data_IF_936940810259
#
_entry.id   IF_936940810259
#
_cell.length_a   1.000
_cell.length_b   1.000
_cell.length_c   1.000
_cell.angle_alpha   90.00
_cell.angle_beta   90.00
_cell.angle_gamma   90.00
#
_symmetry.space_group_name_H-M   'P 1'
#
loop_
_entity.id
_entity.type
_entity.pdbx_description
1 polymer ?
#
# COMPACT_ATOMS: atom_id res chain seq x y z
N UNK A 1 -14.79 5.47 -28.46
CA UNK A 1 -14.66 4.22 -27.50
C UNK A 1 -13.77 3.02 -28.39
N UNK A 2 -12.86 2.47 -27.06
CA UNK A 2 -11.75 1.59 -27.34
C UNK A 2 -12.35 0.46 -28.02
N UNK A 3 -12.19 -0.43 -28.84
CA UNK A 3 -12.81 -2.19 -29.61
C UNK A 3 -11.87 -2.43 -28.49
N UNK A 4 -12.54 -3.68 -27.31
CA UNK A 4 -11.80 -4.68 -26.58
C UNK A 4 -13.36 -5.93 -27.13
N UNK A 5 -11.69 -6.83 -27.16
CA UNK A 5 -10.55 -7.27 -27.02
C UNK A 5 -10.01 -6.87 -28.49
N UNK A 6 -8.74 -6.43 -27.95
CA UNK A 6 -7.91 -6.33 -29.33
C UNK A 6 -7.37 -7.75 -29.77
N UNK A 7 -6.79 -7.98 -30.93
CA UNK A 7 -5.46 -8.62 -31.11
C UNK A 7 -4.39 -8.56 -31.54
N UNK A 8 -4.13 -7.43 -30.23
CA UNK A 8 -2.65 -7.17 -29.50
C UNK A 8 -2.81 -7.50 -28.51
N UNK A 9 -1.51 -8.38 -27.77
CA UNK A 9 -1.08 -8.29 -26.34
C UNK A 9 -1.04 -6.77 -25.61
N UNK A 10 -1.56 -6.42 -24.97
CA UNK A 10 -1.35 -5.06 -24.19
C UNK A 10 -0.40 -5.47 -22.92
N UNK A 11 0.32 -4.69 -23.05
CA UNK A 11 1.19 -5.02 -21.61
C UNK A 11 1.09 -3.48 -20.88
N UNK A 12 0.80 -2.58 -21.52
CA UNK A 12 0.63 -1.34 -20.71
C UNK A 12 0.55 -0.90 -19.26
N UNK A 13 -0.56 -2.10 -18.61
CA UNK A 13 -0.42 -1.99 -17.54
C UNK A 13 -1.86 -2.95 -16.99
N UNK A 14 -1.22 -3.71 -15.74
CA UNK A 14 -2.48 -4.64 -14.87
C UNK A 14 -3.55 -4.56 -15.09
N UNK A 15 -4.15 -2.93 -14.74
CA UNK A 15 -5.30 -2.02 -14.81
C UNK A 15 -6.15 -2.30 -16.16
N UNK A 16 -5.75 -2.48 -17.60
CA UNK A 16 -6.43 -2.78 -18.90
C UNK A 16 -6.78 -4.25 -19.29
N UNK A 17 -6.77 -5.19 -18.50
CA UNK A 17 -7.18 -6.38 -18.01
C UNK A 17 -8.71 -6.23 -17.82
N UNK A 18 -9.01 -7.32 -18.11
CA UNK A 18 -10.80 -7.54 -18.35
C UNK A 18 -10.81 -8.81 -17.32
N UNK A 19 -12.39 -8.96 -16.59
CA UNK A 19 -12.80 -10.19 -16.44
C UNK A 19 -12.98 -11.11 -17.34
N UNK A 20 -12.71 -12.51 -16.88
CA UNK A 20 -13.22 -13.59 -17.73
C UNK A 20 -14.69 -13.93 -17.81
N UNK A 21 -15.41 -14.63 -18.90
CA UNK A 21 -16.87 -14.86 -18.90
C UNK A 21 -16.93 -15.49 -17.61
N UNK A 22 -16.02 -16.29 -16.78
CA UNK A 22 -16.21 -16.79 -15.67
C UNK A 22 -16.34 -15.88 -14.54
N UNK A 23 -15.71 -15.09 -14.28
CA UNK A 23 -15.28 -13.91 -13.35
C UNK A 23 -16.74 -13.33 -13.31
N UNK A 24 -17.22 -12.80 -14.55
CA UNK A 24 -18.58 -11.94 -14.98
C UNK A 24 -19.79 -12.84 -14.66
N UNK A 25 -19.54 -14.25 -14.56
CA UNK A 25 -21.10 -14.95 -14.48
C UNK A 25 -20.78 -15.23 -12.91
N UNK A 26 -19.93 -15.56 -11.90
CA UNK A 26 -19.78 -15.28 -10.68
C UNK A 26 -20.25 -13.66 -10.46
N UNK A 27 -19.77 -12.44 -10.82
CA UNK A 27 -20.14 -11.28 -10.24
C UNK A 27 -21.72 -11.24 -10.61
N UNK A 28 -22.17 -11.88 -11.57
CA UNK A 28 -24.06 -11.65 -11.49
C UNK A 28 -24.59 -12.49 -10.65
N UNK A 29 -24.24 -13.47 -9.99
CA UNK A 29 -24.67 -14.81 -9.15
C UNK A 29 -24.90 -14.12 -7.66
N UNK A 30 -23.22 -13.56 -7.38
CA UNK A 30 -23.14 -12.88 -6.32
C UNK A 30 -24.86 -12.36 -5.79
N UNK A 31 -24.34 -13.16 -4.11
CA UNK A 31 -25.52 -12.77 -3.22
C UNK A 31 -24.82 -11.58 -2.50
N UNK A 32 -25.89 -10.47 -2.64
CA UNK A 32 -25.76 -8.50 -2.16
C UNK A 32 -25.98 -8.23 -1.27
N UNK A 33 -25.70 -7.63 0.06
CA UNK A 33 -26.54 -7.33 0.81
C UNK A 33 -25.81 -5.66 0.90
N UNK A 34 -26.22 -4.80 1.89
CA UNK A 34 -25.99 -3.90 2.53
C UNK A 34 -24.79 -4.05 3.98
N UNK A 35 -23.44 -3.41 3.20
CA UNK A 35 -22.40 -3.58 3.78
C UNK A 35 -22.54 -2.57 4.61
N UNK A 36 -23.10 -1.51 4.86
CA UNK A 36 -23.07 -0.28 6.30
C UNK A 36 -24.18 -1.07 7.12
N UNK A 37 -24.72 -1.96 7.34
CA UNK A 37 -25.55 -3.15 8.32
C UNK A 37 -24.49 -4.26 8.69
N UNK A 38 -23.29 -4.66 7.75
CA UNK A 38 -22.68 -5.70 7.46
C UNK A 38 -23.39 -6.75 6.96
N UNK A 39 -24.79 -6.96 5.97
CA UNK A 39 -25.48 -7.77 5.50
C UNK A 39 -24.82 -8.22 4.23
N UNK A 40 -23.77 -7.63 3.79
CA UNK A 40 -23.21 -8.49 2.15
C UNK A 40 -22.31 -9.60 2.38
N UNK A 41 -23.18 -10.77 2.28
CA UNK A 41 -22.23 -12.03 2.40
C UNK A 41 -20.92 -12.16 1.66
N UNK A 42 -21.12 -11.87 0.61
CA UNK A 42 -19.71 -11.34 -0.47
C UNK A 42 -18.66 -10.90 0.09
N UNK A 43 -19.17 -9.80 0.41
CA UNK A 43 -18.08 -8.76 0.67
C UNK A 43 -17.28 -9.50 2.34
N UNK A 44 -18.35 -9.70 3.50
CA UNK A 44 -17.92 -10.50 4.39
C UNK A 44 -16.63 -12.03 3.99
N UNK A 45 -17.31 -12.45 3.04
CA UNK A 45 -16.76 -14.03 2.74
C UNK A 45 -15.27 -13.60 2.24
N UNK A 46 -15.21 -12.56 1.10
CA UNK A 46 -14.20 -11.86 0.36
C UNK A 46 -13.01 -11.09 1.84
N UNK A 47 -13.56 -10.88 2.61
CA UNK A 47 -12.63 -10.28 4.21
C UNK A 47 -11.86 -11.27 4.90
N UNK A 48 -13.09 -11.92 5.02
CA UNK A 48 -12.58 -13.77 5.95
C UNK A 48 -11.17 -13.89 4.60
N UNK A 49 -11.69 -14.13 3.64
CA UNK A 49 -10.63 -15.12 3.62
C UNK A 49 -9.28 -14.69 3.17
N UNK A 50 -8.87 -12.93 2.28
CA UNK A 50 -8.28 -12.55 2.32
C UNK A 50 -7.19 -12.05 4.36
N UNK A 51 -8.04 -11.77 4.89
CA UNK A 51 -7.29 -12.13 6.26
C UNK A 51 -7.31 -13.44 6.44
N UNK A 52 -7.54 -14.83 6.46
CA UNK A 52 -6.98 -15.69 6.78
C UNK A 52 -5.77 -15.98 5.62
N UNK A 53 -5.85 -15.73 4.42
CA UNK A 53 -4.43 -16.17 3.49
C UNK A 53 -3.51 -15.14 4.25
N UNK A 54 -3.12 -14.08 4.58
CA UNK A 54 -2.53 -13.05 4.80
C UNK A 54 -1.82 -13.46 6.86
N UNK A 55 -2.38 -14.41 7.12
CA UNK A 55 -2.57 -14.86 8.72
C UNK A 55 -3.01 -13.66 9.57
N UNK A 56 -4.31 -13.04 9.10
CA UNK A 56 -4.27 -11.35 9.72
C UNK A 56 -5.58 -11.64 10.46
N UNK A 57 -5.86 -10.69 11.46
CA UNK A 57 -7.35 -10.31 12.39
C UNK A 57 -8.08 -10.33 11.61
N UNK A 58 -8.14 -9.04 10.51
CA UNK A 58 -9.70 -9.07 9.89
C UNK A 58 -9.13 -8.14 8.37
N UNK A 59 -10.02 -8.44 7.51
CA UNK A 59 -9.99 -7.40 6.47
C UNK A 59 -10.73 -6.75 6.15
N UNK A 60 -10.13 -5.47 4.83
CA UNK A 60 -11.36 -4.31 4.67
C UNK A 60 -11.57 -4.42 3.48
N UNK A 61 -12.87 -4.43 2.93
CA UNK A 61 -12.85 -3.78 1.57
C UNK A 61 -12.88 -2.73 1.27
N UNK A 62 -12.54 -2.11 0.16
CA UNK A 62 -12.06 -0.79 -0.34
C UNK A 62 -12.78 -0.69 -1.86
N UNK A 63 -13.42 0.02 -2.40
CA UNK A 63 -13.37 0.05 -3.68
C UNK A 63 -12.34 0.78 -4.70
N UNK A 64 -11.05 1.06 -4.41
CA UNK A 64 -9.81 1.02 -4.78
C UNK A 64 -8.53 0.88 -3.80
N UNK A 65 -7.59 0.83 -4.62
CA UNK A 65 -6.24 0.59 -3.80
C UNK A 65 -5.41 2.08 -3.22
N UNK A 66 -6.02 3.37 -4.00
CA UNK A 66 -5.13 4.53 -3.71
C UNK A 66 -6.41 5.10 -2.44
N UNK A 67 -7.56 4.10 -2.51
CA UNK A 67 -8.35 4.48 -0.86
C UNK A 67 -7.75 3.65 0.62
N UNK A 68 -7.50 2.21 -0.28
CA UNK A 68 -6.64 1.48 0.74
C UNK A 68 -5.62 2.32 1.32
N UNK A 69 -4.65 2.58 0.87
CA UNK A 69 -3.24 3.27 0.95
C UNK A 69 -4.02 4.38 2.03
N UNK A 70 -4.74 5.13 1.48
CA UNK A 70 -5.37 6.35 2.22
C UNK A 70 -5.79 5.80 4.02
N UNK A 71 -6.37 5.36 3.34
CA UNK A 71 -6.92 4.55 4.75
C UNK A 71 -5.75 4.28 5.80
N UNK A 72 -4.87 3.42 5.40
CA UNK A 72 -4.29 2.67 5.91
C UNK A 72 -2.57 3.86 6.37
N UNK A 73 -2.52 4.50 5.95
CA UNK A 73 -1.40 5.88 5.99
C UNK A 73 -2.27 6.32 7.32
N UNK A 74 -3.67 7.04 6.94
CA UNK A 74 -4.40 7.80 8.16
C UNK A 74 -4.23 7.06 9.42
N UNK A 75 -4.61 5.85 9.63
CA UNK A 75 -4.47 4.84 10.66
C UNK A 75 -3.00 4.89 11.40
N UNK A 76 -2.41 4.55 11.11
CA UNK A 76 -1.05 5.03 11.42
C UNK A 76 -0.45 6.06 11.26
N UNK A 77 -0.63 7.24 11.04
CA UNK A 77 -0.57 8.99 11.21
C UNK A 77 -1.10 9.37 11.97
N UNK A 78 -0.77 10.72 12.66
CA UNK A 78 -1.53 11.86 12.39
C UNK A 78 -0.80 13.30 12.00
N UNK A 79 -1.83 14.42 12.05
CA UNK A 79 -1.27 15.77 11.52
C UNK A 79 -0.01 15.90 11.87
N UNK A 80 1.42 16.27 11.14
CA UNK A 80 2.64 16.44 11.72
C UNK A 80 3.40 15.11 11.54
N UNK A 81 3.23 14.12 11.55
CA UNK A 81 3.56 12.79 11.47
C UNK A 81 4.71 12.59 10.28
N UNK A 82 5.57 12.29 9.76
CA UNK A 82 6.45 11.81 8.24
C UNK A 82 6.43 10.19 8.08
N UNK A 83 5.69 10.07 7.15
CA UNK A 83 5.96 8.59 6.40
C UNK A 83 7.21 8.42 5.25
N UNK A 84 7.88 7.66 5.94
CA UNK A 84 9.20 7.12 4.76
C UNK A 84 8.40 6.17 4.07
N UNK A 85 8.99 6.55 2.31
CA UNK A 85 9.20 5.51 1.62
C UNK A 85 9.87 5.70 0.41
N UNK A 86 9.73 5.18 -1.02
CA UNK A 86 10.73 5.32 -1.89
C UNK A 86 10.44 6.05 -2.52
N UNK A 87 11.34 7.16 -3.14
CA UNK A 87 10.77 8.39 -3.90
C UNK A 87 10.18 7.81 -5.34
N UNK A 88 9.94 6.73 -5.73
CA UNK A 88 9.33 5.98 -6.79
C UNK A 88 8.20 5.47 -6.06
N UNK A 89 7.52 5.23 -5.00
CA UNK A 89 6.28 4.78 -4.67
C UNK A 89 5.14 5.45 -5.20
N UNK A 90 4.01 4.19 -5.31
CA UNK A 90 2.90 4.54 -6.05
C UNK A 90 1.95 6.06 -4.85
N UNK A 91 2.27 5.94 -3.90
CA UNK A 91 1.65 6.55 -3.01
C UNK A 91 1.96 8.07 -2.81
N UNK A 92 3.47 8.00 -3.05
CA UNK A 92 4.29 9.25 -3.59
C UNK A 92 3.79 9.95 -4.74
N UNK A 93 4.02 9.00 -6.04
CA UNK A 93 3.34 9.99 -7.35
C UNK A 93 2.27 10.01 -8.05
N UNK A 94 1.42 8.69 -7.26
CA UNK A 94 0.03 8.78 -8.31
C UNK A 94 -1.13 9.14 -7.32
N UNK A 95 -1.25 9.05 -6.02
CA UNK A 95 -1.97 9.43 -4.76
C UNK A 95 -2.44 10.64 -4.94
N UNK A 96 -2.43 11.39 -5.45
CA UNK A 96 -2.78 13.34 -5.58
C UNK A 96 -2.32 13.78 -4.40
N UNK A 97 -1.07 12.93 -3.84
CA UNK A 97 -0.80 13.63 -2.61
C UNK A 97 -1.84 13.60 -1.46
N UNK A 98 -2.07 12.36 -1.06
CA UNK A 98 -3.47 12.08 -0.44
C UNK A 98 -2.64 11.69 1.15
N UNK A 99 -0.91 11.66 1.14
CA UNK A 99 -0.60 11.53 2.54
C UNK A 99 -0.74 12.99 3.07
N UNK A 100 -0.62 13.94 2.33
CA UNK A 100 -0.36 15.79 3.40
C UNK A 100 -1.84 16.27 2.96
N UNK A 101 -3.28 15.24 1.89
CA UNK A 101 -4.10 16.59 2.00
C UNK A 101 -5.34 15.20 3.20
N UNK A 102 -5.00 14.00 2.93
CA UNK A 102 -5.88 13.47 4.00
C UNK A 102 -5.23 12.93 5.38
N UNK A 103 -3.89 13.14 5.49
CA UNK A 103 -3.36 12.66 6.71
C UNK A 103 -2.51 13.92 7.78
N UNK A 104 -2.44 14.81 6.94
CA UNK A 104 -2.03 15.90 7.27
C UNK A 104 -0.16 15.87 7.56
N UNK A 105 0.58 14.34 6.54
CA UNK A 105 1.16 14.09 6.86
C UNK A 105 2.85 14.31 6.16
N UNK A 106 3.74 14.68 6.71
CA UNK A 106 5.34 14.92 5.66
C UNK A 106 5.66 13.79 4.71
N UNK A 107 6.32 13.77 3.89
CA UNK A 107 6.87 12.46 3.59
C UNK A 107 8.40 12.77 3.55
N UNK A 108 9.18 11.27 4.10
CA UNK A 108 10.50 11.27 3.82
C UNK A 108 11.16 10.72 2.36
N UNK A 109 11.48 10.79 1.42
CA UNK A 109 11.86 9.82 0.64
C UNK A 109 12.93 9.48 0.18
N UNK A 110 12.93 8.05 0.19
CA UNK A 110 14.12 7.35 0.21
C UNK A 110 14.56 7.16 -1.33
N UNK A 111 15.67 7.15 -1.48
CA UNK A 111 16.91 6.64 -2.69
C UNK A 111 16.55 4.99 -3.00
N UNK A 112 16.51 4.95 -4.62
CA UNK A 112 16.07 3.78 -4.32
C UNK A 112 17.22 3.17 -5.53
N UNK A 113 17.73 1.73 -5.75
CA UNK A 113 18.85 0.45 -5.97
C UNK A 113 17.89 -0.35 -6.71
N UNK A 114 17.87 -0.52 -7.61
CA UNK A 114 17.19 -1.34 -9.05
C UNK A 114 15.78 -1.20 -8.15
N UNK A 115 15.21 -0.04 -8.18
CA UNK A 115 13.75 -0.02 -8.01
C UNK A 115 13.70 -0.03 -6.38
N UNK A 116 14.54 -0.88 -5.40
CA UNK A 116 13.77 -0.75 -3.98
C UNK A 116 14.77 -0.23 -3.17
N UNK A 117 14.72 0.60 -1.50
CA UNK A 117 14.70 0.96 -0.49
C UNK A 117 16.16 -0.17 -0.26
N UNK A 118 17.14 0.31 0.63
CA UNK A 118 18.35 -0.65 1.07
C UNK A 118 17.75 -0.55 3.01
N UNK A 119 17.77 -1.00 3.43
CA UNK A 119 17.62 -1.04 4.90
C UNK A 119 18.79 0.24 5.36
N UNK A 120 19.56 0.29 5.12
CA UNK A 120 21.00 1.89 5.52
C UNK A 120 20.37 3.12 4.81
N UNK A 121 19.20 2.93 4.05
CA UNK A 121 18.70 4.70 3.50
C UNK A 121 17.33 4.58 3.95
N UNK A 122 16.79 3.79 4.61
CA UNK A 122 15.62 3.52 5.38
C UNK A 122 16.01 4.33 6.42
N UNK A 123 16.95 3.64 7.48
CA UNK A 123 17.39 3.89 8.82
C UNK A 123 18.08 5.79 8.75
N UNK A 124 18.26 6.08 7.93
CA UNK A 124 19.01 7.49 7.31
C UNK A 124 17.66 8.21 7.55
N UNK A 125 16.54 8.17 7.13
CA UNK A 125 15.53 8.87 6.96
C UNK A 125 14.73 8.70 8.24
N UNK A 126 14.93 8.00 9.27
CA UNK A 126 14.20 7.73 10.22
C UNK A 126 15.05 8.97 11.52
N UNK A 127 13.93 9.65 11.83
CA UNK A 127 14.17 10.65 12.34
C UNK A 127 13.91 11.15 13.68
N UNK A 128 13.99 9.72 14.45
CA UNK A 128 14.13 9.60 16.21
C UNK A 128 15.09 9.54 16.76
N UNK A 129 16.05 10.71 17.26
CA UNK A 129 16.97 11.02 17.88
C UNK A 129 16.55 10.87 19.34
N UNK A 130 17.38 10.23 20.44
CA UNK A 130 16.91 10.82 21.96
C UNK A 130 17.32 12.22 21.94
N UNK A 131 16.26 12.82 22.72
CA UNK A 131 16.30 14.21 22.73
C UNK A 131 16.37 15.30 21.36
N UNK A 132 15.90 15.10 20.22
CA UNK A 132 15.33 15.25 19.28
C UNK A 132 14.75 16.42 19.81
N UNK A 133 14.85 17.46 18.61
CA UNK A 133 14.68 19.08 19.09
C UNK A 133 12.61 19.25 18.80
N UNK A 134 11.99 19.24 18.92
CA UNK A 134 10.41 18.98 18.29
C UNK A 134 10.15 20.08 17.04
N UNK A 135 11.38 20.29 16.43
CA UNK A 135 11.19 20.81 15.25
C UNK A 135 11.16 19.85 13.70
N UNK A 136 11.83 18.11 14.66
CA UNK A 136 11.90 17.64 13.04
C UNK A 136 10.43 16.75 13.34
N UNK A 137 9.77 16.56 12.22
CA UNK A 137 8.22 15.55 12.10
C UNK A 137 8.61 14.09 12.67
N UNK A 138 8.16 13.81 13.51
CA UNK A 138 8.56 12.07 14.15
C UNK A 138 8.26 11.12 12.65
N UNK A 139 9.31 10.31 12.65
CA UNK A 139 9.04 9.32 11.59
C UNK A 139 8.09 8.07 12.57
N UNK A 140 6.60 8.18 12.05
CA UNK A 140 5.67 7.43 12.24
C UNK A 140 5.42 5.89 11.83
N UNK A 141 5.66 6.15 10.45
CA UNK A 141 5.69 4.94 9.56
C UNK A 141 6.50 4.48 8.26
N UNK A 142 7.12 3.45 7.71
CA UNK A 142 7.73 3.51 6.86
C UNK A 142 6.75 2.44 5.64
N UNK A 143 6.51 2.63 4.72
CA UNK A 143 6.05 2.27 3.39
C UNK A 143 6.43 1.59 2.25
N UNK A 144 6.25 -0.04 2.12
CA UNK A 144 7.36 -0.36 1.27
C UNK A 144 6.24 -0.86 0.11
N UNK A 145 6.67 -0.77 -1.36
CA UNK A 145 5.82 -1.11 -2.68
C UNK A 145 6.62 -2.28 -3.08
N UNK A 146 5.48 -3.81 -2.82
CA UNK A 146 6.29 -4.79 -3.27
C UNK A 146 5.14 -5.42 -3.67
N UNK A 147 5.22 -5.71 -5.66
CA UNK A 147 6.49 -5.39 -5.77
C UNK A 147 6.21 -3.80 -6.88
N UNK A 148 7.84 -3.26 -6.69
CA UNK A 148 7.92 -2.07 -6.96
C UNK A 148 7.74 -1.49 -8.28
N UNK A 149 5.95 -1.35 -8.90
CA UNK A 149 6.05 -0.83 -10.22
C UNK A 149 6.63 0.07 -10.58
N UNK A 150 7.65 1.01 -10.86
CA UNK A 150 8.67 1.98 -11.15
C UNK A 150 10.21 1.35 -11.16
N UNK A 151 10.40 0.50 -10.29
CA UNK A 151 11.29 -0.34 -10.52
C UNK A 151 10.94 -1.67 -11.28
N UNK A 152 10.30 -1.35 -12.53
CA UNK A 152 10.14 -2.80 -13.11
C UNK A 152 9.22 -4.14 -12.68
N UNK A 153 8.91 -3.86 -11.85
CA UNK A 153 8.50 -5.00 -11.19
C UNK A 153 9.15 -5.95 -10.06
N UNK A 154 10.50 -5.00 -9.53
CA UNK A 154 10.93 -5.51 -8.80
C UNK A 154 10.57 -6.05 -7.17
N UNK A 155 10.84 -6.95 -6.84
CA UNK A 155 10.73 -7.76 -5.68
C UNK A 155 11.33 -7.22 -4.40
N UNK A 156 11.50 -7.25 -3.38
CA UNK A 156 11.75 -7.18 -2.27
C UNK A 156 12.51 -8.36 -1.65
N UNK A 157 13.95 -9.24 -1.51
CA UNK A 157 13.88 -10.11 -0.90
C UNK A 157 13.32 -10.15 0.55
N UNK A 158 13.17 -11.73 0.69
CA UNK A 158 12.40 -11.54 2.44
C UNK A 158 13.36 -11.01 3.76
N UNK A 159 14.26 -11.58 3.69
CA UNK A 159 15.27 -10.73 4.54
C UNK A 159 15.51 -9.46 4.46
N UNK A 160 15.22 -8.46 3.31
CA UNK A 160 15.26 -7.25 3.21
C UNK A 160 14.03 -6.48 3.93
N UNK A 161 12.64 -6.87 3.79
CA UNK A 161 11.59 -6.58 4.21
C UNK A 161 11.37 -6.91 5.78
N UNK A 162 12.13 -8.19 6.11
CA UNK A 162 12.37 -8.33 8.05
C UNK A 162 13.23 -7.50 7.87
N UNK A 163 14.21 -7.02 7.90
CA UNK A 163 15.73 -6.27 8.23
C UNK A 163 14.63 -4.75 8.56
N UNK A 164 13.78 -4.36 7.21
CA UNK A 164 13.19 -2.97 7.24
C UNK A 164 12.37 -2.86 8.70
N UNK A 165 11.55 -4.07 8.44
CA UNK A 165 10.25 -4.34 9.60
C UNK A 165 11.14 -4.25 10.76
N UNK A 166 11.84 -5.05 11.25
CA UNK A 166 12.32 -4.71 12.59
C UNK A 166 13.50 -3.33 12.81
N UNK A 167 13.78 -3.04 12.22
CA UNK A 167 14.14 -1.44 12.31
C UNK A 167 13.02 -0.31 12.51
N UNK A 168 11.98 -0.31 12.24
CA UNK A 168 10.94 0.36 11.67
C UNK A 168 10.56 -0.09 13.22
N UNK A 169 10.22 -1.20 13.78
CA UNK A 169 9.87 -1.41 15.58
C UNK A 169 10.80 -1.03 16.84
N UNK A 170 12.15 -1.20 16.08
CA UNK A 170 12.85 -0.38 17.18
C UNK A 170 12.92 0.90 17.12
N UNK A 171 12.15 1.81 16.51
CA UNK A 171 12.18 2.96 16.29
C UNK A 171 10.87 3.15 16.38
N UNK A 172 10.12 2.52 17.12
CA UNK A 172 8.38 2.67 17.10
C UNK A 172 8.06 3.16 15.73
N UNK A 173 8.38 3.05 15.03
CA UNK A 173 7.87 2.90 13.28
C UNK A 173 6.50 2.11 13.23
N UNK A 174 5.87 2.28 12.68
CA UNK A 174 4.48 1.37 11.83
C UNK A 174 4.57 0.97 10.60
N UNK A 175 4.19 -0.32 9.92
CA UNK A 175 4.80 -0.32 8.89
C UNK A 175 3.73 -0.79 7.84
N UNK A 176 3.73 -0.52 6.67
CA UNK A 176 2.74 -0.60 5.50
C UNK A 176 3.65 -1.60 4.68
N UNK A 177 2.87 -2.24 3.91
CA UNK A 177 2.52 -2.57 2.42
C UNK A 177 1.70 -2.52 1.34
N UNK A 178 2.43 -1.96 0.42
CA UNK A 178 1.74 -1.55 -0.89
C UNK A 178 1.92 -2.77 -1.64
N UNK A 179 1.06 -3.54 -1.54
CA UNK A 179 0.71 -5.45 -2.04
C UNK A 179 -0.08 -5.27 -3.43
N UNK A 180 0.36 -3.99 -4.79
CA UNK A 180 -0.97 -3.82 -5.26
C UNK A 180 -0.82 -5.66 -6.51
N UNK A 181 0.74 -6.16 -6.13
CA UNK A 181 0.43 -7.29 -7.10
C UNK A 181 0.77 -8.80 -6.31
#
# INVERSE_FOLDING_TARGET
MRDYPSDRVDLRSDTVTQPTPAMREAMNRAVVGDDVLGDDPTVTQLEQRLAALCGKEAGLFVPSGTMSNAIALRAHTSPGDEIITAKNSHIYLYEGGGYAALCGASIALVDVHGGLMRVEDVEQAIRKEAGSLSHYPDGSLVCVENTSNRGGGACYPQETLDAIAALAKENDCATHMDGAR
#
